data_IF_278807541879
#
_entry.id   IF_278807541879
#
_cell.length_a   1.000
_cell.length_b   1.000
_cell.length_c   1.000
_cell.angle_alpha   90.00
_cell.angle_beta   90.00
_cell.angle_gamma   90.00
#
_symmetry.space_group_name_H-M   'P 1'
#
loop_
_entity.id
_entity.type
_entity.pdbx_description
1 polymer ?
#
# COMPACT_ATOMS: atom_id res chain seq x y z
N UNK A 1 28.97 1.83 6.22
CA UNK A 1 27.86 1.80 5.85
C UNK A 1 27.43 0.68 5.74
N UNK A 2 27.11 -1.19 6.50
CA UNK A 2 26.44 -2.09 6.26
C UNK A 2 25.55 -2.58 7.20
N UNK A 3 24.62 -2.72 6.72
CA UNK A 3 23.44 -2.92 8.34
C UNK A 3 22.12 -2.02 7.80
N UNK A 4 20.94 -2.55 7.17
CA UNK A 4 19.71 -2.21 8.02
C UNK A 4 18.62 -2.34 6.89
N UNK A 5 18.88 -4.24 6.35
CA UNK A 5 17.91 -4.86 5.76
C UNK A 5 17.31 -5.71 6.41
N UNK A 6 16.98 -5.93 8.11
CA UNK A 6 16.29 -6.92 8.35
C UNK A 6 15.01 -6.74 7.96
N UNK A 7 14.99 -7.21 7.00
CA UNK A 7 13.23 -7.75 6.47
C UNK A 7 12.38 -8.66 7.61
N UNK A 8 11.55 -7.85 8.27
CA UNK A 8 10.71 -8.70 9.21
C UNK A 8 9.99 -9.47 8.01
N UNK A 9 9.64 -10.57 8.23
CA UNK A 9 8.89 -11.43 7.28
C UNK A 9 7.94 -11.18 7.97
N UNK A 10 6.64 -10.49 7.73
CA UNK A 10 5.35 -10.06 8.26
C UNK A 10 4.46 -10.93 7.30
N UNK A 11 3.80 -11.75 8.60
CA UNK A 11 2.50 -12.95 7.28
C UNK A 11 1.80 -11.25 7.21
N UNK A 12 1.22 -11.29 6.04
CA UNK A 12 0.05 -10.49 5.69
C UNK A 12 -1.33 -11.77 6.27
N UNK A 13 -2.49 -10.76 7.06
CA UNK A 13 -3.50 -11.53 7.86
C UNK A 13 -4.51 -10.58 7.13
N UNK A 14 -5.18 -11.46 6.34
CA UNK A 14 -6.47 -10.81 5.75
C UNK A 14 -7.10 -11.13 7.02
N UNK A 15 -7.73 -9.65 6.95
CA UNK A 15 -9.19 -9.83 8.20
C UNK A 15 -9.89 -9.64 7.37
N UNK A 16 -11.01 -10.77 8.20
CA UNK A 16 -11.84 -11.43 7.65
C UNK A 16 -13.29 -10.51 6.70
N UNK A 17 -13.92 -10.98 5.76
CA UNK A 17 -14.59 -10.58 4.93
C UNK A 17 -15.81 -9.96 5.64
N UNK A 18 -16.41 -8.73 5.71
CA UNK A 18 -17.53 -8.35 5.74
C UNK A 18 -18.25 -8.28 4.16
N UNK A 19 -18.68 -9.73 4.19
CA UNK A 19 -19.56 -9.79 2.54
C UNK A 19 -20.61 -9.04 2.83
N UNK A 20 -21.00 -7.95 1.89
CA UNK A 20 -22.09 -6.70 1.33
C UNK A 20 -21.83 -7.35 -0.42
N UNK A 21 -23.41 -7.41 -0.44
CA UNK A 21 -23.78 -8.43 -1.72
C UNK A 21 -23.00 -7.74 -3.05
N UNK A 22 -22.39 -8.46 -3.73
CA UNK A 22 -21.92 -8.54 -5.09
C UNK A 22 -22.61 -7.33 -6.34
N UNK A 23 -22.11 -6.49 -6.74
CA UNK A 23 -21.87 -5.80 -7.74
C UNK A 23 -20.89 -5.51 -8.26
N UNK A 24 -19.79 -4.57 -7.21
CA UNK A 24 -18.37 -4.14 -7.21
C UNK A 24 -17.69 -4.25 -6.56
N UNK A 25 -16.14 -4.40 -7.16
CA UNK A 25 -15.01 -5.13 -6.99
C UNK A 25 -14.83 -4.62 -5.36
N UNK A 26 -14.85 -5.72 -5.15
CA UNK A 26 -14.86 -5.62 -3.23
C UNK A 26 -13.76 -5.00 -2.36
N UNK A 27 -13.83 -3.94 -1.70
CA UNK A 27 -12.73 -3.21 -0.88
C UNK A 27 -12.24 -4.04 0.50
N UNK A 28 -11.43 -4.37 -0.03
CA UNK A 28 -10.89 -5.57 1.19
C UNK A 28 -9.95 -4.93 1.89
N UNK A 29 -10.23 -5.31 3.25
CA UNK A 29 -9.04 -4.57 4.77
C UNK A 29 -8.06 -5.50 4.61
N UNK A 30 -6.96 -5.19 4.47
CA UNK A 30 -5.83 -5.99 4.41
C UNK A 30 -4.65 -5.45 5.75
N UNK A 31 -4.51 -6.45 6.73
CA UNK A 31 -3.29 -5.82 7.86
C UNK A 31 -2.54 -6.10 7.84
N UNK A 32 -1.40 -5.58 8.43
CA UNK A 32 -0.01 -6.52 8.77
C UNK A 32 0.31 -6.77 10.09
N UNK A 33 -0.70 -7.67 10.71
CA UNK A 33 -0.34 -8.02 12.17
C UNK A 33 -0.83 -7.32 13.57
N UNK A 34 -1.24 -6.04 13.02
CA UNK A 34 -1.78 -5.05 13.83
C UNK A 34 -2.92 -4.42 13.40
N UNK A 35 -4.23 -4.79 14.06
CA UNK A 35 -5.59 -4.46 13.59
C UNK A 35 -5.82 -2.97 13.09
N UNK A 36 -5.05 -2.36 14.68
CA UNK A 36 -5.20 -0.23 14.21
C UNK A 36 -4.35 0.24 13.17
N UNK A 37 -3.79 -0.98 12.22
CA UNK A 37 -3.45 -0.12 10.65
C UNK A 37 -4.17 -0.88 9.67
N UNK A 38 -4.75 -0.96 8.83
CA UNK A 38 -5.55 -0.85 7.62
C UNK A 38 -4.85 -0.35 6.70
N UNK A 39 -4.88 -0.99 5.19
CA UNK A 39 -5.52 -0.53 3.79
C UNK A 39 -6.20 -1.32 3.59
N UNK A 40 -7.24 -0.49 3.49
CA UNK A 40 -8.59 -0.65 2.12
C UNK A 40 -8.11 -0.28 0.82
N UNK A 41 -8.24 -1.24 -0.04
CA UNK A 41 -7.58 -1.86 -1.29
C UNK A 41 -8.82 -2.09 -1.86
N UNK A 42 -9.10 -0.92 -3.26
CA UNK A 42 -10.21 -1.05 -3.87
C UNK A 42 -9.53 -2.35 -5.06
N UNK A 43 -10.77 -2.78 -5.44
CA UNK A 43 -10.42 -4.05 -6.56
C UNK A 43 -9.38 -5.22 -6.24
N UNK A 44 -9.58 -5.18 -4.97
CA UNK A 44 -8.41 -6.92 -4.56
C UNK A 44 -8.60 -7.80 -5.25
N UNK A 45 -8.02 -8.50 -5.92
CA UNK A 45 -7.91 -9.56 -6.51
C UNK A 45 -7.81 -10.94 -5.58
N UNK A 46 -6.43 -11.08 -5.50
CA UNK A 46 -5.65 -12.12 -4.32
C UNK A 46 -4.59 -11.62 -4.10
N UNK A 47 -3.87 -12.52 -2.72
CA UNK A 47 -2.36 -12.37 -2.63
C UNK A 47 -1.76 -13.63 -3.11
N UNK A 48 -0.68 -13.09 -3.60
CA UNK A 48 0.16 -14.19 -4.17
C UNK A 48 1.75 -13.92 -3.14
N UNK A 49 2.48 -15.34 -4.07
CA UNK A 49 3.81 -14.51 -3.80
C UNK A 49 4.55 -14.81 -5.33
N UNK A 50 5.19 -13.19 -5.38
CA UNK A 50 5.82 -13.06 -6.89
C UNK A 50 7.07 -13.42 -6.32
N UNK A 51 8.01 -13.27 -7.69
CA UNK A 51 9.12 -13.08 -7.81
C UNK A 51 9.93 -12.11 -7.63
N UNK A 52 10.45 -11.05 -6.70
CA UNK A 52 11.01 -10.17 -6.96
C UNK A 52 12.75 -10.62 -6.38
N UNK A 53 13.95 -10.34 -7.57
CA UNK A 53 15.63 -10.58 -7.41
C UNK A 53 15.61 -12.28 -7.29
N UNK A 54 14.63 -12.65 -8.17
CA UNK A 54 14.81 -14.72 -7.99
C UNK A 54 14.54 -14.95 -6.69
N UNK A 55 13.47 -14.25 -5.25
CA UNK A 55 13.03 -14.41 -4.55
C UNK A 55 11.58 -14.47 -4.36
N UNK A 56 11.16 -15.12 -3.74
CA UNK A 56 9.48 -15.65 -3.15
C UNK A 56 9.53 -14.61 -2.43
N UNK A 57 8.86 -13.63 -2.73
CA UNK A 57 8.11 -12.33 -2.04
C UNK A 57 6.57 -12.26 -1.79
N UNK A 58 5.85 -11.93 -0.67
CA UNK A 58 4.68 -12.07 -0.85
C UNK A 58 4.22 -10.66 -1.37
N UNK A 59 3.20 -10.57 -2.15
CA UNK A 59 2.72 -9.83 -2.55
C UNK A 59 1.05 -9.61 -2.72
N UNK A 60 0.33 -8.46 -2.92
CA UNK A 60 -1.32 -8.54 -3.62
C UNK A 60 -1.52 -8.14 -4.83
N UNK A 61 -2.08 -8.75 -5.15
CA UNK A 61 -2.60 -8.21 -6.51
C UNK A 61 -3.92 -7.53 -6.65
N UNK A 62 -4.07 -6.39 -7.82
CA UNK A 62 -5.07 -5.64 -7.80
C UNK A 62 -5.50 -4.76 -9.34
N UNK A 63 -7.05 -4.91 -9.04
CA UNK A 63 -7.31 -4.29 -10.15
C UNK A 63 -6.69 -2.67 -10.51
N UNK A 64 -5.82 -2.22 -11.77
CA UNK A 64 -5.23 -1.22 -11.71
C UNK A 64 -6.43 -0.06 -11.34
N UNK A 65 -6.05 0.98 -10.80
CA UNK A 65 -7.00 1.85 -10.37
C UNK A 65 -7.00 3.33 -12.01
N UNK A 66 -8.90 3.50 -12.00
CA UNK A 66 -9.35 4.58 -12.65
C UNK A 66 -8.63 5.95 -11.99
N UNK A 67 -8.02 6.71 -13.05
CA UNK A 67 -7.79 8.48 -12.33
C UNK A 67 -8.94 9.00 -12.44
N UNK A 68 -8.89 9.57 -11.34
CA UNK A 68 -9.77 10.26 -10.50
C UNK A 68 -10.52 11.47 -11.48
N UNK A 69 -11.35 12.85 -10.46
CA UNK A 69 -11.19 14.00 -11.95
C UNK A 69 -10.46 15.36 -11.85
N UNK A 70 -9.13 14.92 -11.05
CA UNK A 70 -8.25 15.59 -10.68
C UNK A 70 -6.77 14.85 -11.85
N UNK A 71 -7.24 13.48 -12.41
CA UNK A 71 -6.05 13.08 -13.38
C UNK A 71 -4.85 12.39 -12.69
N UNK A 72 -5.45 11.73 -11.56
CA UNK A 72 -4.86 11.23 -9.92
C UNK A 72 -4.99 10.02 -10.15
N UNK A 73 -3.96 8.91 -10.03
CA UNK A 73 -4.75 7.11 -9.17
C UNK A 73 -4.55 7.42 -8.18
N UNK A 74 -6.04 7.30 -7.40
CA UNK A 74 -5.97 6.93 -5.74
C UNK A 74 -6.02 5.23 -5.64
N UNK A 75 -5.00 4.41 -5.02
CA UNK A 75 -4.44 3.20 -5.39
C UNK A 75 -4.99 2.42 -4.03
N UNK A 76 -5.44 3.06 -2.94
CA UNK A 76 -5.84 2.47 -1.79
C UNK A 76 -6.38 3.78 -0.70
N UNK A 77 -7.01 3.46 0.20
CA UNK A 77 -7.18 4.32 1.23
C UNK A 77 -6.39 3.30 2.45
N UNK A 78 -5.98 4.41 3.58
CA UNK A 78 -5.07 4.44 4.61
C UNK A 78 -5.50 4.58 5.92
N UNK A 79 -6.05 3.63 6.88
CA UNK A 79 -6.90 3.44 7.94
C UNK A 79 -6.10 3.56 9.26
N UNK A 80 -6.19 3.89 9.97
CA UNK A 80 -5.95 3.81 11.52
C UNK A 80 -6.65 4.07 12.60
N UNK A 81 -7.28 3.22 13.46
CA UNK A 81 -7.92 3.56 14.99
C UNK A 81 -6.44 4.21 15.80
N UNK A 82 -5.07 4.17 16.09
CA UNK A 82 -4.27 4.90 16.57
C UNK A 82 -4.40 6.28 16.70
N UNK A 83 -5.38 6.95 17.61
CA UNK A 83 -4.95 8.38 18.00
C UNK A 83 -3.82 9.19 18.67
N UNK A 84 -2.68 8.37 18.30
CA UNK A 84 -1.31 8.39 18.26
C UNK A 84 -0.52 9.21 17.08
N UNK A 85 -1.24 8.61 15.90
CA UNK A 85 -1.00 8.70 14.63
C UNK A 85 -1.54 9.65 14.07
N UNK A 86 -0.69 11.00 13.70
CA UNK A 86 -0.98 12.21 13.24
C UNK A 86 -0.50 12.60 11.58
N UNK A 87 0.35 11.38 11.00
CA UNK A 87 0.65 11.43 9.73
C UNK A 87 1.02 9.95 8.84
N UNK A 88 1.23 10.48 8.19
CA UNK A 88 1.72 8.81 7.32
C UNK A 88 2.53 9.31 6.16
N UNK A 89 3.86 7.92 6.47
CA UNK A 89 5.24 8.75 5.01
C UNK A 89 4.72 7.51 4.12
N UNK A 90 5.49 7.43 2.82
CA UNK A 90 5.87 6.47 2.13
C UNK A 90 6.33 6.80 1.17
N UNK A 91 7.51 5.94 0.76
CA UNK A 91 8.21 5.75 -0.36
C UNK A 91 7.80 4.64 -1.03
N UNK A 92 7.58 5.16 -2.79
CA UNK A 92 7.53 3.98 -3.83
C UNK A 92 8.72 3.55 -4.31
N UNK A 93 9.20 2.37 -4.84
CA UNK A 93 10.03 2.09 -5.29
C UNK A 93 9.49 0.73 -6.48
N UNK A 94 10.02 1.02 -7.46
CA UNK A 94 10.21 0.03 -8.58
C UNK A 94 10.81 -1.25 -8.20
N UNK A 95 9.86 -2.19 -9.46
CA UNK A 95 10.66 -4.03 -9.12
C UNK A 95 12.22 -4.05 -9.21
N UNK A 96 12.76 -2.66 -9.39
CA UNK A 96 14.53 -2.57 -9.61
C UNK A 96 15.01 -2.07 -8.75
N UNK A 97 14.05 -1.86 -7.19
CA UNK A 97 14.48 -0.78 -6.33
C UNK A 97 15.25 0.34 -6.80
N UNK A 98 14.48 0.98 -7.81
CA UNK A 98 14.64 2.32 -7.90
C UNK A 98 13.26 3.46 -7.38
N UNK A 99 13.82 4.52 -7.36
CA UNK A 99 13.04 5.31 -6.40
C UNK A 99 11.63 5.69 -7.54
N UNK A 100 10.22 5.40 -7.64
CA UNK A 100 9.01 5.60 -8.24
C UNK A 100 8.78 6.84 -7.46
N UNK A 101 8.77 6.72 -6.57
CA UNK A 101 7.93 8.11 -5.95
C UNK A 101 7.95 8.32 -4.59
N UNK A 102 6.57 9.13 -3.81
CA UNK A 102 6.57 9.48 -2.37
C UNK A 102 4.95 9.64 -1.94
N UNK A 103 4.80 9.53 -0.45
CA UNK A 103 3.64 10.54 0.07
C UNK A 103 4.29 11.01 1.19
N UNK A 104 3.54 12.25 1.39
CA UNK A 104 3.64 12.78 2.89
C UNK A 104 2.45 13.37 3.29
N UNK A 105 1.50 12.86 4.29
CA UNK A 105 0.31 13.88 4.20
C UNK A 105 -0.10 13.66 5.54
N UNK A 106 -0.63 14.50 6.29
CA UNK A 106 -1.80 14.14 7.91
C UNK A 106 -2.86 13.36 7.41
N UNK A 107 -2.87 12.69 8.42
CA UNK A 107 -4.35 11.98 8.60
C UNK A 107 -5.35 12.88 8.89
N UNK A 108 -6.46 12.52 8.20
CA UNK A 108 -8.09 13.57 8.76
C UNK A 108 -8.76 12.26 9.30
N UNK A 109 -9.13 12.52 10.59
CA UNK A 109 -9.69 11.03 11.17
C UNK A 109 -9.54 9.87 11.42
N UNK A 110 -7.74 9.56 10.79
CA UNK A 110 -7.19 8.80 10.96
C UNK A 110 -7.06 7.89 10.13
N UNK A 111 -7.67 8.60 8.88
CA UNK A 111 -7.89 8.15 7.45
C UNK A 111 -7.03 9.31 6.51
N UNK A 112 -6.75 8.30 4.76
CA UNK A 112 -5.92 8.71 4.46
C UNK A 112 -6.47 8.49 2.98
N UNK A 113 -6.54 9.05 1.86
CA UNK A 113 -6.93 8.43 0.39
C UNK A 113 -5.24 8.67 -0.16
N UNK A 114 -4.78 7.61 -0.43
CA UNK A 114 -3.62 6.93 -0.86
C UNK A 114 -3.23 7.70 -2.49
N UNK A 115 -2.78 8.71 -2.27
CA UNK A 115 -2.21 9.31 -4.21
C UNK A 115 -0.87 9.95 -4.00
N UNK A 116 -0.17 9.19 -4.07
CA UNK A 116 1.32 9.42 -4.02
C UNK A 116 1.47 10.57 -5.36
N UNK A 117 2.98 11.08 -5.15
CA UNK A 117 3.35 11.86 -6.04
C UNK A 117 4.40 10.81 -6.93
N UNK A 118 4.54 10.77 -8.08
CA UNK A 118 4.93 9.55 -9.24
C UNK A 118 5.75 10.04 -9.54
N UNK A 119 7.39 9.53 -9.72
CA UNK A 119 8.47 10.48 -10.86
C UNK A 119 8.42 10.29 -12.17
N UNK A 120 7.61 9.08 -12.35
CA UNK A 120 7.25 8.54 -13.98
C UNK A 120 5.80 8.36 -14.01
N UNK A 121 4.99 8.60 -15.08
CA UNK A 121 3.52 7.87 -15.34
C UNK A 121 3.24 6.71 -14.53
N UNK A 122 2.45 6.69 -14.51
CA UNK A 122 1.32 5.49 -13.27
C UNK A 122 1.40 4.21 -14.30
N UNK A 123 0.87 4.08 -15.95
CA UNK A 123 0.49 3.58 -16.44
C UNK A 123 1.97 2.41 -17.17
N UNK A 124 2.94 3.46 -17.21
CA UNK A 124 4.45 2.48 -17.13
C UNK A 124 4.79 1.95 -15.73
N UNK A 125 4.72 2.87 -14.48
CA UNK A 125 5.26 2.29 -13.68
C UNK A 125 4.41 0.94 -13.08
N UNK A 126 2.94 0.71 -13.21
CA UNK A 126 2.31 -0.25 -13.37
C UNK A 126 2.75 -1.70 -13.73
N UNK A 127 3.02 -1.67 -14.86
CA UNK A 127 3.44 -3.13 -15.70
C UNK A 127 4.47 -3.82 -15.00
N UNK A 128 5.11 -3.57 -13.86
CA UNK A 128 5.46 -4.44 -12.91
C UNK A 128 5.20 -4.04 -11.63
N UNK A 129 5.76 -4.97 -11.04
CA UNK A 129 5.30 -4.75 -9.57
C UNK A 129 6.15 -3.68 -8.46
N UNK A 130 5.26 -3.14 -7.65
CA UNK A 130 5.57 -1.64 -7.06
C UNK A 130 5.89 -2.28 -5.42
N UNK A 131 6.87 -1.39 -5.05
CA UNK A 131 7.17 -1.89 -3.49
C UNK A 131 6.58 -0.35 -3.12
N UNK A 132 5.61 -0.09 -2.12
CA UNK A 132 5.68 0.81 -1.66
C UNK A 132 5.90 0.66 0.49
N UNK A 133 6.45 1.23 0.90
CA UNK A 133 6.80 1.34 2.43
C UNK A 133 5.96 2.46 2.78
N UNK A 134 5.66 1.90 3.86
CA UNK A 134 4.59 3.09 5.02
C UNK A 134 5.12 3.22 5.87
N UNK A 135 5.58 4.19 6.97
CA UNK A 135 6.03 4.75 8.13
C UNK A 135 4.43 5.40 8.80
N UNK A 136 4.13 5.50 9.84
CA UNK A 136 2.97 6.33 10.67
C UNK A 136 3.91 6.70 11.37
N UNK A 137 3.31 8.07 11.57
CA UNK A 137 4.03 9.28 12.33
C UNK A 137 3.44 9.46 13.41
N UNK A 138 3.84 9.74 14.64
CA UNK A 138 3.29 11.03 15.56
C UNK A 138 3.17 12.33 15.92
N UNK A 139 2.77 13.32 16.58
CA UNK A 139 3.16 14.78 16.34
C UNK A 139 4.37 15.09 16.31
N UNK A 140 5.24 14.49 16.94
CA UNK A 140 6.38 14.71 17.01
C UNK A 140 7.74 14.29 16.41
N UNK A 141 7.20 13.50 14.95
CA UNK A 141 8.07 12.95 13.68
C UNK A 141 8.33 11.31 14.21
N UNK A 142 7.97 11.24 15.36
CA UNK A 142 8.87 9.82 15.86
C UNK A 142 8.06 8.62 14.56
N UNK A 143 8.84 7.89 14.13
CA UNK A 143 7.60 6.59 13.82
C UNK A 143 7.49 5.39 14.89
N UNK A 144 5.95 5.21 14.71
CA UNK A 144 5.48 4.38 15.65
C UNK A 144 4.68 3.37 14.82
N UNK A 145 4.45 2.81 13.80
CA UNK A 145 4.48 1.93 13.10
C UNK A 145 4.75 2.24 11.43
N UNK A 146 4.90 0.97 11.22
CA UNK A 146 5.85 0.65 9.70
C UNK A 146 5.54 -0.58 9.18
N UNK A 147 4.77 -0.72 8.20
CA UNK A 147 5.10 -1.68 7.24
C UNK A 147 5.13 -1.34 5.65
N UNK A 148 5.56 -2.16 4.86
CA UNK A 148 6.11 -2.57 3.56
C UNK A 148 4.65 -3.60 2.63
N UNK A 149 4.84 -3.20 1.45
CA UNK A 149 4.02 -3.79 0.66
C UNK A 149 4.21 -4.07 -0.86
N UNK A 150 4.31 -5.40 -1.47
CA UNK A 150 4.41 -5.12 -3.08
C UNK A 150 3.13 -5.71 -3.61
N UNK A 151 2.85 -4.82 -4.61
CA UNK A 151 1.63 -4.48 -4.91
C UNK A 151 1.69 -5.19 -6.74
N UNK A 152 0.72 -6.17 -7.36
CA UNK A 152 0.55 -6.12 -8.95
C UNK A 152 -0.25 -5.24 -9.41
N UNK A 153 -0.19 -4.88 -10.62
CA UNK A 153 -1.60 -4.00 -10.97
C UNK A 153 -2.26 -5.17 -12.17
N UNK A 154 -3.49 -5.40 -12.28
CA UNK A 154 -3.85 -5.94 -13.40
C UNK A 154 -4.93 -4.90 -14.29
N UNK A 155 -5.07 -5.15 -15.25
CA UNK A 155 -5.90 -4.66 -15.92
C UNK A 155 -7.59 -4.68 -15.35
N UNK A 156 -8.53 -4.20 -16.12
CA UNK A 156 -10.25 -4.95 -15.55
C UNK A 156 -10.06 -5.81 -16.44
N UNK A 157 -11.18 -7.01 -16.09
CA UNK A 157 -11.55 -7.98 -16.77
C UNK A 157 -12.53 -7.67 -17.78
#
# INVERSE_FOLDING_TARGET
MKGFFRVIFTTILLAGMLIIPASAAEDQAVNWGDTNYQIMVPGFIEGRDITINGQPTPAIVVQKPEKNSDNKYRIFDIITTNTNATSITSTVYNSKEEYAGDLMTDLENGRVSYIPVLSDDFESLSKEPMYFGFSYRDKDWNEIYKFPIWIVFEDKK
#
